data_IF_213398944649
#
_entry.id   IF_213398944649
#
_cell.length_a   1.000
_cell.length_b   1.000
_cell.length_c   1.000
_cell.angle_alpha   90.00
_cell.angle_beta   90.00
_cell.angle_gamma   90.00
#
_symmetry.space_group_name_H-M   'P 1'
#
loop_
_entity.id
_entity.type
_entity.pdbx_description
1 polymer ?
#
# COMPACT_ATOMS: atom_id res chain seq x y z
N UNK A 1 -9.77 33.98 0.83
CA UNK A 1 -8.22 33.18 0.91
C UNK A 1 -8.20 32.01 1.99
N UNK A 2 -8.55 31.99 2.83
CA UNK A 2 -8.71 31.19 4.10
C UNK A 2 -9.64 29.56 3.75
N UNK A 3 -10.82 29.65 2.70
CA UNK A 3 -10.91 28.52 2.45
C UNK A 3 -10.88 27.83 1.08
N UNK A 4 -10.13 28.68 0.03
CA UNK A 4 -9.26 28.19 -0.83
C UNK A 4 -7.57 27.00 -0.01
N UNK A 5 -7.15 27.77 0.53
CA UNK A 5 -5.92 27.25 1.31
C UNK A 5 -6.74 25.88 2.37
N UNK A 6 -7.29 25.70 2.59
CA UNK A 6 -8.55 24.83 3.31
C UNK A 6 -8.31 23.39 2.20
N UNK A 7 -9.50 24.13 1.27
CA UNK A 7 -9.71 23.18 -0.01
C UNK A 7 -8.31 22.54 -0.13
N UNK A 8 -6.88 23.31 -0.95
CA UNK A 8 -5.74 23.23 -1.50
C UNK A 8 -5.02 21.89 -0.65
N UNK A 9 -4.87 22.26 0.95
CA UNK A 9 -4.30 21.35 1.76
C UNK A 9 -5.10 20.07 1.43
N UNK A 10 -6.25 20.01 2.09
CA UNK A 10 -7.06 18.99 1.71
C UNK A 10 -6.65 18.00 0.81
N UNK A 11 -6.74 18.61 -0.36
CA UNK A 11 -6.31 17.96 -1.79
C UNK A 11 -5.26 17.72 -2.03
N UNK A 12 -3.64 18.22 -1.32
CA UNK A 12 -2.82 18.09 -1.34
C UNK A 12 -2.61 16.67 -0.50
N UNK A 13 -3.34 16.11 0.86
CA UNK A 13 -2.80 15.77 1.84
C UNK A 13 -3.44 14.15 1.00
N UNK A 14 -4.56 14.42 0.51
CA UNK A 14 -5.47 13.38 -0.26
C UNK A 14 -4.92 12.67 -1.42
N UNK A 15 -4.45 13.75 -2.22
CA UNK A 15 -2.99 12.93 -3.11
C UNK A 15 -2.36 12.13 -2.41
N UNK A 16 -1.76 12.72 -1.37
CA UNK A 16 -0.37 12.02 -0.72
C UNK A 16 -0.75 10.80 -0.25
N UNK A 17 -2.15 10.34 0.26
CA UNK A 17 -2.28 9.61 1.47
C UNK A 17 -2.68 8.38 -0.08
N UNK A 18 -3.31 8.64 -0.96
CA UNK A 18 -3.31 8.02 -2.18
C UNK A 18 -1.87 7.47 -3.06
N UNK A 19 -0.55 8.46 -2.98
CA UNK A 19 0.12 8.20 -3.48
C UNK A 19 1.01 7.25 -2.90
N UNK A 20 1.19 7.30 -1.04
CA UNK A 20 1.22 6.44 -0.23
C UNK A 20 1.28 5.04 -0.55
N UNK A 21 0.01 4.73 -0.62
CA UNK A 21 -0.62 3.36 -0.93
C UNK A 21 -0.35 2.93 -2.36
N UNK A 22 -0.52 3.37 -3.33
CA UNK A 22 0.12 3.20 -4.48
C UNK A 22 1.48 2.60 -4.51
N UNK A 23 2.69 3.89 -3.64
CA UNK A 23 4.09 3.31 -3.72
C UNK A 23 4.05 1.90 -2.61
N UNK A 24 3.39 1.73 -1.74
CA UNK A 24 2.67 0.40 -1.48
C UNK A 24 3.20 -0.65 -2.54
N UNK A 25 1.73 -0.55 -2.80
CA UNK A 25 1.11 -1.83 -4.02
C UNK A 25 2.45 -2.11 -4.90
N UNK A 26 3.35 -1.13 -5.67
CA UNK A 26 4.36 -0.66 -6.29
C UNK A 26 5.32 -1.52 -5.95
N UNK A 27 5.36 -1.54 -4.14
CA UNK A 27 6.21 -2.57 -4.15
C UNK A 27 6.04 -4.48 -4.16
N UNK A 28 4.57 -4.56 -3.74
CA UNK A 28 4.50 -5.59 -4.74
C UNK A 28 4.42 -6.14 -6.10
N UNK A 29 4.24 -5.03 -6.89
CA UNK A 29 4.35 -5.42 -8.27
C UNK A 29 5.69 -5.86 -8.61
N UNK A 30 6.58 -5.10 -8.04
CA UNK A 30 8.00 -5.29 -7.78
C UNK A 30 8.04 -6.56 -7.62
N UNK A 31 7.88 -7.15 -6.42
CA UNK A 31 8.31 -8.93 -6.22
C UNK A 31 7.66 -9.66 -6.84
N UNK A 32 6.39 -9.31 -7.66
CA UNK A 32 5.56 -9.94 -8.30
C UNK A 32 6.25 -10.23 -9.81
N UNK A 33 6.74 -9.14 -10.62
CA UNK A 33 7.71 -8.55 -11.74
C UNK A 33 9.19 -9.76 -11.96
N UNK A 34 9.42 -9.45 -10.41
CA UNK A 34 11.08 -10.49 -10.01
C UNK A 34 10.49 -11.88 -10.22
N UNK A 35 9.64 -12.61 -10.00
CA UNK A 35 9.26 -13.85 -9.58
C UNK A 35 8.57 -14.31 -10.93
N UNK A 36 7.66 -14.39 -11.33
CA UNK A 36 6.35 -14.19 -11.86
C UNK A 36 6.42 -13.71 -13.35
N UNK A 37 7.06 -12.97 -13.42
CA UNK A 37 6.89 -11.90 -15.10
C UNK A 37 5.82 -11.86 -15.47
N UNK A 38 4.47 -12.25 -15.50
CA UNK A 38 3.21 -12.72 -16.07
C UNK A 38 2.43 -10.71 -16.10
N UNK A 39 1.38 -10.48 -16.56
CA UNK A 39 0.91 -9.05 -16.84
C UNK A 39 -0.78 -9.11 -16.51
N UNK A 40 -0.95 -10.32 -15.40
CA UNK A 40 -1.81 -10.72 -15.13
C UNK A 40 -2.65 -9.92 -13.84
N UNK A 41 -1.99 -8.43 -13.64
CA UNK A 41 -1.85 -7.99 -12.29
C UNK A 41 -2.81 -6.35 -12.28
N UNK A 42 -3.68 -6.59 -11.30
CA UNK A 42 -4.29 -5.29 -11.12
C UNK A 42 -3.97 -4.51 -10.13
N UNK A 43 -3.54 -3.06 -9.30
CA UNK A 43 -3.50 -2.59 -8.46
C UNK A 43 -4.89 -1.61 -8.14
N UNK A 44 -5.43 -2.02 -6.89
CA UNK A 44 -6.41 -0.93 -6.31
C UNK A 44 -5.77 -0.18 -5.05
N UNK A 45 -6.36 0.99 -5.15
CA UNK A 45 -6.20 1.89 -4.60
C UNK A 45 -7.42 2.49 -3.63
N UNK A 46 -7.33 2.43 -2.22
CA UNK A 46 -8.28 2.68 -1.62
C UNK A 46 -9.35 1.90 -1.33
N UNK A 47 -10.54 2.70 -1.04
CA UNK A 47 -11.47 1.70 -0.58
C UNK A 47 -13.03 2.05 -0.65
N UNK A 48 -14.06 1.81 -0.91
CA UNK A 48 -15.17 2.32 -0.54
C UNK A 48 -15.88 2.19 -1.93
N UNK A 49 -17.07 3.40 -2.87
CA UNK A 49 -17.12 3.81 -4.00
C UNK A 49 -15.82 3.67 -4.74
N UNK A 50 -16.18 2.79 -6.12
CA UNK A 50 -15.23 2.66 -7.25
C UNK A 50 -15.34 3.95 -8.17
N UNK A 51 -14.37 4.91 -8.43
CA UNK A 51 -14.60 6.29 -9.04
C UNK A 51 -13.94 5.85 -10.59
N UNK A 52 -13.07 5.41 -10.41
CA UNK A 52 -12.29 5.00 -11.80
C UNK A 52 -11.92 3.56 -11.94
N UNK A 53 -11.70 3.03 -13.28
CA UNK A 53 -11.38 1.68 -13.81
C UNK A 53 -10.58 1.71 -15.20
N UNK A 54 -9.53 1.22 -14.96
CA UNK A 54 -8.73 0.97 -16.11
C UNK A 54 -8.45 -0.86 -15.92
N UNK A 55 -7.47 -1.45 -17.24
CA UNK A 55 -6.90 -2.31 -16.95
C UNK A 55 -6.31 -2.63 -16.09
N UNK A 56 -5.85 -1.76 -15.47
CA UNK A 56 -4.05 -2.10 -14.54
C UNK A 56 -4.62 -1.77 -12.99
N UNK A 57 -5.75 -0.83 -13.05
CA UNK A 57 -5.93 0.35 -12.33
C UNK A 57 -7.29 0.43 -11.68
N UNK A 58 -7.85 -0.31 -10.62
CA UNK A 58 -8.51 0.09 -9.46
C UNK A 58 -9.02 1.90 -9.09
N UNK A 59 -9.19 2.39 -9.08
CA UNK A 59 -9.62 3.66 -8.16
C UNK A 59 -10.49 4.08 -7.23
N UNK A 60 -10.75 4.36 -5.57
CA UNK A 60 -11.60 4.13 -5.03
C UNK A 60 -11.33 5.36 -4.48
N UNK A 61 -12.60 5.71 -3.67
CA UNK A 61 -12.80 7.43 -2.64
C UNK A 61 -12.37 7.06 -1.66
N UNK A 62 -12.03 6.43 -0.94
CA UNK A 62 -11.60 6.39 0.46
C UNK A 62 -10.32 5.91 0.47
N UNK A 63 -8.87 7.12 0.95
CA UNK A 63 -7.74 6.61 0.68
C UNK A 63 -7.33 6.15 1.61
N UNK A 64 -7.76 4.68 2.09
CA UNK A 64 -7.78 3.54 3.40
C UNK A 64 -7.34 2.60 2.47
N UNK A 65 -6.00 1.89 2.85
CA UNK A 65 -5.81 0.46 2.45
C UNK A 65 -5.74 0.89 0.65
N UNK A 66 -5.45 -0.82 0.09
CA UNK A 66 -5.15 -0.83 -1.04
C UNK A 66 -5.26 -2.38 -1.35
N UNK A 67 -4.88 -2.88 -2.56
CA UNK A 67 -4.48 -4.25 -3.23
C UNK A 67 -3.94 -4.62 -4.15
N UNK A 68 -2.72 -5.50 -3.96
CA UNK A 68 -2.32 -6.15 -5.13
C UNK A 68 -2.47 -7.31 -5.74
N UNK A 69 -3.79 -7.18 -6.82
CA UNK A 69 -4.27 -8.08 -7.40
C UNK A 69 -3.70 -8.69 -8.24
N UNK A 70 -4.26 -10.62 -8.47
CA UNK A 70 -3.51 -11.60 -9.66
C UNK A 70 -4.15 -12.48 -9.67
N UNK A 71 -4.24 -12.98 -10.62
CA UNK A 71 -4.47 -14.50 -11.11
C UNK A 71 -3.50 -15.67 -10.89
N UNK A 72 -2.43 -15.36 -10.96
CA UNK A 72 -1.45 -16.13 -10.92
C UNK A 72 -1.52 -17.12 -9.78
N UNK A 73 -1.34 -18.78 -9.30
CA UNK A 73 -1.12 -19.09 -8.64
C UNK A 73 0.52 -19.00 -7.86
N UNK A 74 0.31 -18.94 -6.90
CA UNK A 74 1.66 -19.08 -6.18
C UNK A 74 2.14 -20.46 -5.59
N UNK A 75 3.08 -20.89 -6.50
CA UNK A 75 3.80 -22.14 -6.40
C UNK A 75 5.00 -22.58 -5.06
N UNK A 76 5.74 -21.67 -5.72
CA UNK A 76 7.02 -21.40 -4.17
C UNK A 76 6.89 -20.06 -3.39
N UNK A 77 7.24 -20.60 -2.29
CA UNK A 77 7.91 -19.90 -0.96
C UNK A 77 8.50 -18.61 -1.21
N UNK A 78 9.31 -18.78 -2.17
CA UNK A 78 10.33 -17.76 -2.51
C UNK A 78 9.61 -16.43 -3.14
N UNK A 79 7.90 -16.95 -4.36
CA UNK A 79 7.63 -15.83 -4.83
C UNK A 79 6.48 -15.79 -3.53
N UNK A 80 5.75 -15.78 -2.78
CA UNK A 80 5.18 -15.69 -1.73
C UNK A 80 5.50 -14.19 -1.01
N UNK A 81 6.88 -15.56 -0.81
CA UNK A 81 7.84 -13.66 0.43
C UNK A 81 8.38 -12.64 -0.65
N UNK A 82 8.65 -12.59 -1.65
CA UNK A 82 8.99 -11.61 -2.38
C UNK A 82 7.96 -10.50 -2.63
N UNK A 83 6.57 -11.28 -2.86
CA UNK A 83 5.79 -10.48 -3.44
C UNK A 83 4.83 -9.69 -1.88
N UNK A 84 5.09 -10.73 -1.24
CA UNK A 84 3.88 -10.21 0.51
C UNK A 84 5.23 -9.48 1.01
N UNK A 85 6.78 -9.14 0.96
CA UNK A 85 7.37 -8.18 1.48
C UNK A 85 7.80 -7.13 0.80
N UNK A 86 7.37 -6.86 -0.64
CA UNK A 86 7.81 -5.84 -1.50
C UNK A 86 7.18 -4.94 -0.78
N UNK A 87 5.32 -4.53 -0.27
CA UNK A 87 5.11 -3.66 -0.41
C UNK A 87 5.19 -2.75 1.10
N UNK A 88 5.88 -3.86 2.44
CA UNK A 88 6.20 -3.07 3.31
C UNK A 88 7.69 -2.56 3.34
N UNK A 89 8.59 -3.22 2.13
CA UNK A 89 9.92 -2.50 1.87
C UNK A 89 9.50 -1.38 1.45
N UNK A 90 8.91 -1.09 0.55
CA UNK A 90 8.42 0.07 -0.45
C UNK A 90 8.34 1.55 0.75
N UNK A 91 6.90 0.76 1.42
CA UNK A 91 6.92 1.72 2.68
C UNK A 91 7.77 2.23 3.45
N UNK A 92 8.87 1.03 3.76
CA UNK A 92 9.97 2.02 4.85
C UNK A 92 10.67 2.90 4.01
N UNK A 93 10.90 3.21 2.13
CA UNK A 93 11.85 3.95 1.72
C UNK A 93 11.19 5.82 2.30
N UNK A 94 9.67 6.08 2.32
CA UNK A 94 8.99 7.17 2.25
C UNK A 94 9.16 7.67 3.65
N UNK A 95 9.23 7.04 4.78
CA UNK A 95 9.02 7.77 6.12
C UNK A 95 11.02 8.18 6.14
N UNK A 96 12.11 7.36 5.59
CA UNK A 96 13.37 7.56 5.15
C UNK A 96 13.62 8.73 4.88
N UNK A 97 12.75 8.61 3.74
CA UNK A 97 13.01 10.01 3.24
C UNK A 97 12.13 11.39 3.53
N UNK A 98 11.08 11.22 4.23
CA UNK A 98 10.54 12.63 4.65
C UNK A 98 11.10 12.70 5.84
N UNK A 99 12.40 11.96 6.43
CA UNK A 99 12.84 12.19 8.00
C UNK A 99 14.25 12.73 7.68
N UNK A 100 14.55 12.69 6.23
CA UNK A 100 15.84 13.52 5.80
C UNK A 100 15.32 14.64 5.21
N UNK A 101 14.30 14.63 4.56
CA UNK A 101 13.50 15.91 4.14
C UNK A 101 13.24 16.94 5.50
N UNK A 102 12.77 16.53 6.34
CA UNK A 102 12.45 17.28 7.49
C UNK A 102 13.72 17.98 8.33
N UNK A 103 14.74 17.49 8.19
CA UNK A 103 16.74 17.64 8.71
C UNK A 103 16.80 19.06 7.57
N UNK A 104 16.17 19.25 6.19
CA UNK A 104 16.40 19.84 5.13
C UNK A 104 15.61 20.69 4.58
N UNK A 105 15.05 21.36 5.48
CA UNK A 105 13.54 21.72 4.67
C UNK A 105 13.72 22.74 3.22
N UNK A 106 12.80 22.31 2.21
CA UNK A 106 12.64 22.90 0.84
C UNK A 106 12.20 24.18 1.47
N UNK A 107 11.43 24.27 2.20
CA UNK A 107 11.03 26.04 2.39
C UNK A 107 9.42 26.12 1.79
N UNK A 108 8.54 24.92 1.16
CA UNK A 108 7.43 25.32 0.69
C UNK A 108 6.46 23.92 1.61
N UNK A 109 7.26 23.31 2.16
CA UNK A 109 6.17 22.28 2.89
C UNK A 109 6.84 22.91 4.63
N UNK A 110 5.57 22.85 5.03
CA UNK A 110 5.61 22.90 6.96
C UNK A 110 6.02 21.50 7.58
N UNK A 111 7.21 21.98 8.33
CA UNK A 111 7.20 20.44 8.83
C UNK A 111 6.38 19.82 9.66
N UNK A 112 5.34 20.45 10.82
CA UNK A 112 3.56 19.53 10.63
C UNK A 112 3.28 18.49 9.57
N UNK A 113 3.15 18.94 8.43
CA UNK A 113 2.58 18.34 7.25
C UNK A 113 3.85 16.99 6.85
N UNK A 114 5.20 17.62 7.04
CA UNK A 114 6.29 16.39 6.92
C UNK A 114 6.04 15.33 7.69
N UNK A 115 5.80 15.79 9.21
CA UNK A 115 5.51 14.75 10.52
C UNK A 115 4.15 13.59 10.87
N UNK A 116 3.46 14.51 9.32
CA UNK A 116 2.17 13.88 9.43
C UNK A 116 2.03 12.96 8.36
N UNK A 117 2.87 12.88 6.87
CA UNK A 117 3.02 12.18 6.39
C UNK A 117 3.90 10.99 6.30
N UNK A 118 5.12 11.54 7.11
CA UNK A 118 5.45 10.36 7.43
C UNK A 118 5.14 9.27 8.83
N UNK A 119 4.30 10.19 9.83
CA UNK A 119 3.45 9.42 10.54
C UNK A 119 2.55 7.81 9.98
N UNK A 120 1.95 8.52 8.68
CA UNK A 120 0.92 7.89 7.85
C UNK A 120 1.86 6.58 7.28
N UNK A 121 2.93 7.16 6.75
CA UNK A 121 3.12 5.91 6.31
C UNK A 121 3.91 4.90 7.21
N UNK A 122 4.20 5.04 8.38
CA UNK A 122 4.55 4.52 9.54
C UNK A 122 3.68 3.62 10.24
N UNK A 123 2.00 4.14 9.83
CA UNK A 123 1.09 3.29 10.59
C UNK A 123 0.75 2.41 8.99
N UNK A 124 0.61 3.17 8.33
CA UNK A 124 0.75 1.70 7.08
C UNK A 124 1.56 0.91 7.07
N UNK A 125 2.69 0.91 7.62
CA UNK A 125 3.41 0.07 7.78
C UNK A 125 3.33 -1.00 8.68
N UNK A 126 3.00 -0.73 9.57
CA UNK A 126 2.44 -1.25 11.20
C UNK A 126 1.54 -2.06 11.05
N UNK A 127 0.28 -1.89 10.51
CA UNK A 127 -0.49 -2.01 9.98
C UNK A 127 -0.72 -3.73 8.90
N UNK A 128 0.48 -3.21 7.95
CA UNK A 128 0.46 -4.28 6.90
C UNK A 128 1.48 -5.36 7.28
N UNK A 129 2.57 -4.78 8.62
CA UNK A 129 3.06 -6.55 8.72
C UNK A 129 2.39 -6.86 9.97
N UNK A 130 1.53 -5.86 10.72
CA UNK A 130 0.31 -7.07 11.79
C UNK A 130 -0.02 -8.53 10.99
N UNK A 131 0.22 -9.69 11.82
CA UNK A 131 0.06 -11.03 10.76
C UNK A 131 -1.74 -10.67 11.30
N UNK A 132 -2.72 -10.27 10.62
CA UNK A 132 -4.16 -10.45 10.74
C UNK A 132 -4.91 -10.60 9.32
N UNK A 133 -6.56 -11.14 9.55
CA UNK A 133 -7.15 -11.33 8.67
C UNK A 133 -7.72 -10.28 8.75
N UNK A 134 -7.97 -9.35 7.18
CA UNK A 134 -8.68 -8.22 7.54
C UNK A 134 -10.38 -8.38 7.48
N UNK A 135 -10.34 -7.35 8.50
CA UNK A 135 -12.11 -7.39 9.11
C UNK A 135 -12.86 -7.10 7.44
N UNK A 136 -13.86 -7.56 7.36
CA UNK A 136 -15.29 -7.82 6.06
C UNK A 136 -15.67 -5.99 6.28
N UNK A 137 -15.79 -5.47 7.13
CA UNK A 137 -15.99 -3.71 6.91
C UNK A 137 -15.15 -3.24 6.07
N UNK A 138 -13.75 -3.64 6.28
CA UNK A 138 -12.99 -2.66 5.00
C UNK A 138 -13.33 -2.69 3.78
N UNK A 139 -14.46 -3.53 3.32
CA UNK A 139 -14.84 -3.52 2.13
C UNK A 139 -13.19 -4.14 0.80
N UNK A 140 -12.22 -4.58 1.47
CA UNK A 140 -11.23 -5.23 0.59
C UNK A 140 -11.74 -6.96 0.14
N UNK A 141 -12.81 -6.92 -0.26
CA UNK A 141 -13.68 -8.45 -0.68
C UNK A 141 -12.46 -9.33 -1.06
N UNK A 142 -11.14 -8.85 -1.87
CA UNK A 142 -10.47 -9.64 -2.71
C UNK A 142 -8.57 -10.28 -2.26
N UNK A 143 -8.93 -9.67 -0.96
CA UNK A 143 -7.80 -9.27 0.25
C UNK A 143 -8.37 -10.23 1.43
N UNK A 144 -7.57 -11.23 1.98
CA UNK A 144 -8.13 -11.92 3.05
C UNK A 144 -7.14 -11.32 4.30
N UNK A 145 -5.97 -10.85 3.79
CA UNK A 145 -5.02 -10.98 4.99
C UNK A 145 -3.75 -10.13 4.45
N UNK A 146 -3.15 -9.57 5.99
CA UNK A 146 -2.04 -8.68 5.85
C UNK A 146 -0.90 -9.35 5.29
N UNK A 147 0.07 -8.60 4.93
CA UNK A 147 1.13 -8.82 4.00
C UNK A 147 1.78 -9.84 5.37
N UNK A 148 2.11 -9.00 7.02
CA UNK A 148 2.82 -10.27 7.54
C UNK A 148 2.44 -10.96 7.97
N UNK A 149 0.46 -11.45 7.65
CA UNK A 149 -0.02 -12.94 8.04
C UNK A 149 0.72 -13.60 6.65
N UNK A 150 0.32 -13.29 5.48
CA UNK A 150 0.79 -13.75 3.88
C UNK A 150 2.58 -13.69 4.15
N UNK A 151 3.20 -13.41 4.42
CA UNK A 151 4.56 -13.81 4.99
C UNK A 151 4.99 -14.62 6.02
N UNK A 152 4.09 -14.50 7.27
CA UNK A 152 4.06 -16.05 8.22
C UNK A 152 4.04 -17.59 7.61
N UNK A 153 2.67 -17.13 6.89
CA UNK A 153 1.96 -18.55 5.92
C UNK A 153 3.14 -18.88 5.30
N UNK A 154 3.70 -18.16 4.28
CA UNK A 154 4.86 -18.45 3.75
C UNK A 154 6.21 -18.93 4.64
N UNK A 155 6.73 -18.47 5.48
CA UNK A 155 7.22 -18.87 6.59
C UNK A 155 7.10 -20.25 6.93
N UNK A 156 5.90 -20.88 7.54
CA UNK A 156 5.13 -21.99 8.31
C UNK A 156 5.33 -22.61 6.74
N UNK A 157 5.49 -22.81 5.88
CA UNK A 157 5.13 -24.06 4.69
C UNK A 157 3.35 -24.08 4.30
N UNK A 158 2.99 -23.12 5.07
CA UNK A 158 1.19 -23.37 4.96
C UNK A 158 0.67 -22.86 3.82
N UNK A 159 1.00 -23.36 2.64
CA UNK A 159 0.11 -22.77 1.34
C UNK A 159 -1.53 -22.98 1.48
N UNK A 160 -1.95 -23.74 2.14
CA UNK A 160 -3.60 -23.82 2.03
C UNK A 160 -4.70 -22.45 1.99
N UNK A 161 -4.26 -21.52 3.13
CA UNK A 161 -5.17 -20.22 2.95
C UNK A 161 -4.89 -18.99 2.28
N UNK A 162 -4.36 -18.49 1.02
CA UNK A 162 -3.60 -17.76 0.49
C UNK A 162 -4.44 -17.24 -0.97
N UNK A 163 -5.27 -17.37 -0.96
CA UNK A 163 -5.88 -16.26 -2.15
C UNK A 163 -5.84 -15.00 -2.18
N UNK A 164 -5.07 -14.44 -3.08
CA UNK A 164 -4.78 -12.97 -3.15
C UNK A 164 -5.68 -12.58 -4.56
#
# INVERSE_FOLDING_TARGET
MLFIEILANAAILYLFLMFSILFHELGHLSGYKITIKSNDWIIQLGTGKELFRTKRLRYHAIPIGGAFLFEHELKAKKEQLLISAGGPIFTVILPILLFILQRHPLGYVSNDAIVWMRNYNLWILFFSLIPMKYPACLGIDDVKVTDGMAILHALRNNNKDIKR
#
